data_IF_600889832538
#
_entry.id   IF_600889832538
#
_cell.length_a   1.000
_cell.length_b   1.000
_cell.length_c   1.000
_cell.angle_alpha   90.00
_cell.angle_beta   90.00
_cell.angle_gamma   90.00
#
_symmetry.space_group_name_H-M   'P 1'
#
loop_
_entity.id
_entity.type
_entity.pdbx_description
1 polymer ?
#
# COMPACT_ATOMS: atom_id res chain seq x y z
N UNK A 1 -4.06 -1.96 20.10
CA UNK A 1 -2.65 -1.20 20.08
C UNK A 1 -2.14 -2.20 19.54
N UNK A 2 -1.84 -2.43 18.30
CA UNK A 2 -0.69 -3.85 17.93
C UNK A 2 0.56 -3.45 18.20
N UNK A 3 1.03 -2.38 18.56
CA UNK A 3 2.68 -2.26 18.27
C UNK A 3 2.66 -3.18 19.98
N UNK A 4 2.00 -2.97 20.91
CA UNK A 4 2.08 -3.55 21.93
C UNK A 4 1.60 -5.13 21.91
N UNK A 5 0.96 -6.03 20.84
CA UNK A 5 0.60 -7.52 20.37
C UNK A 5 1.77 -7.82 19.94
N UNK A 6 2.92 -7.37 19.64
CA UNK A 6 3.68 -8.48 19.16
C UNK A 6 5.15 -7.58 19.53
N UNK A 7 5.43 -7.36 20.68
CA UNK A 7 6.66 -6.80 21.43
C UNK A 7 7.53 -7.98 21.34
N UNK A 8 7.14 -8.98 21.83
CA UNK A 8 7.95 -10.29 21.58
C UNK A 8 8.11 -11.51 19.98
N UNK A 9 7.94 -10.45 18.97
CA UNK A 9 7.90 -11.05 18.08
C UNK A 9 9.09 -9.84 17.40
N UNK A 10 10.41 -10.22 17.01
CA UNK A 10 11.16 -9.69 16.10
C UNK A 10 10.46 -9.01 14.69
N UNK A 11 10.89 -7.62 14.79
CA UNK A 11 11.04 -7.17 13.39
C UNK A 11 11.58 -7.41 12.42
N UNK A 12 11.89 -8.68 12.08
CA UNK A 12 12.75 -9.66 11.09
C UNK A 12 12.06 -10.84 11.02
N UNK A 13 12.26 -11.45 10.05
CA UNK A 13 11.85 -12.81 9.68
C UNK A 13 13.19 -13.95 9.78
N UNK A 14 14.31 -13.72 10.46
CA UNK A 14 15.34 -13.85 10.80
C UNK A 14 15.17 -13.72 12.49
N UNK A 15 15.67 -15.52 13.11
CA UNK A 15 15.71 -15.70 13.99
C UNK A 15 14.88 -15.46 15.35
N UNK A 16 13.45 -15.95 14.61
CA UNK A 16 12.28 -16.35 15.22
C UNK A 16 12.10 -17.36 15.96
N UNK A 17 12.32 -17.18 17.25
CA UNK A 17 11.90 -18.28 18.18
C UNK A 17 10.80 -19.81 17.42
N UNK A 18 11.35 -20.62 17.96
CA UNK A 18 10.23 -21.85 17.36
C UNK A 18 9.18 -22.12 17.97
N UNK A 19 9.25 -21.54 19.36
CA UNK A 19 7.48 -21.62 19.72
C UNK A 19 6.67 -20.39 19.76
N UNK A 20 6.97 -19.52 18.14
CA UNK A 20 6.52 -18.34 17.62
C UNK A 20 5.21 -18.69 16.63
N UNK A 21 6.05 -20.08 15.93
CA UNK A 21 5.29 -20.71 15.03
C UNK A 21 3.91 -21.43 15.70
N UNK A 22 2.60 -21.31 14.76
CA UNK A 22 2.76 -20.67 13.18
C UNK A 22 2.60 -19.25 13.63
N UNK A 23 3.14 -18.53 12.76
CA UNK A 23 2.99 -16.87 13.24
C UNK A 23 1.83 -16.76 12.48
N UNK A 24 0.88 -15.89 13.67
CA UNK A 24 -0.65 -15.35 13.28
C UNK A 24 -0.04 -13.86 13.87
N UNK A 25 0.07 -13.20 12.40
CA UNK A 25 0.51 -11.51 12.56
C UNK A 25 -0.51 -10.61 11.62
N UNK A 26 -0.24 -8.98 11.89
CA UNK A 26 -1.02 -8.17 11.51
C UNK A 26 -0.11 -8.26 9.80
N UNK A 27 -0.73 -7.54 9.08
CA UNK A 27 -0.19 -6.95 7.38
C UNK A 27 1.18 -6.26 7.85
N UNK A 28 0.58 -4.99 9.06
CA UNK A 28 1.46 -4.17 9.20
C UNK A 28 3.04 -4.85 10.07
N UNK A 29 2.25 -5.84 10.91
CA UNK A 29 3.84 -6.76 11.15
C UNK A 29 4.42 -7.29 10.13
N UNK A 30 3.95 -7.93 9.22
CA UNK A 30 4.67 -8.52 8.02
C UNK A 30 5.49 -7.25 7.46
N UNK A 31 5.25 -6.56 7.18
CA UNK A 31 5.84 -5.42 6.28
C UNK A 31 6.59 -4.93 7.09
N UNK A 32 6.78 -4.15 8.55
CA UNK A 32 8.38 -4.37 9.51
C UNK A 32 8.98 -5.66 9.19
N UNK A 33 8.45 -6.97 9.45
CA UNK A 33 9.45 -7.89 9.51
C UNK A 33 10.01 -8.13 8.06
N UNK A 34 9.40 -8.04 7.07
CA UNK A 34 10.28 -7.81 5.56
C UNK A 34 11.41 -6.82 5.50
N UNK A 35 10.69 -5.59 6.15
CA UNK A 35 11.87 -4.23 5.96
C UNK A 35 12.94 -4.71 6.58
N UNK A 36 13.24 -5.52 7.76
CA UNK A 36 13.75 -5.58 8.43
C UNK A 36 14.74 -6.73 8.09
N UNK A 37 14.32 -7.25 7.09
CA UNK A 37 15.26 -9.06 6.63
C UNK A 37 15.92 -8.54 5.93
N UNK A 38 15.29 -7.74 4.56
CA UNK A 38 16.10 -7.28 3.27
C UNK A 38 17.08 -6.51 3.73
N UNK A 39 17.41 -5.65 4.92
CA UNK A 39 18.71 -5.44 4.94
C UNK A 39 19.08 -3.86 4.23
N UNK A 40 18.14 -3.47 3.29
CA UNK A 40 18.15 -2.05 2.82
C UNK A 40 16.31 -1.46 3.16
N UNK A 41 16.30 -0.72 4.17
CA UNK A 41 15.26 -0.28 4.56
C UNK A 41 14.82 0.18 4.05
N UNK A 42 13.82 -0.09 3.43
CA UNK A 42 12.81 0.78 2.93
C UNK A 42 12.23 2.38 3.87
N UNK A 43 11.51 1.94 5.01
CA UNK A 43 11.21 2.79 5.53
C UNK A 43 12.26 4.18 6.24
N UNK A 44 13.67 3.42 6.26
CA UNK A 44 14.62 4.61 6.66
C UNK A 44 14.58 5.43 5.26
N UNK A 45 14.55 5.42 4.28
CA UNK A 45 14.41 6.75 3.21
C UNK A 45 13.57 7.88 3.66
N UNK A 46 12.56 7.41 4.56
CA UNK A 46 11.69 8.75 4.97
C UNK A 46 11.91 9.46 6.02
N UNK A 47 12.56 10.86 6.13
CA UNK A 47 13.08 11.74 6.91
C UNK A 47 12.36 11.59 8.41
N UNK A 48 11.06 11.62 8.26
CA UNK A 48 10.18 11.37 9.38
C UNK A 48 10.68 9.88 10.36
N UNK A 49 10.93 8.50 9.57
CA UNK A 49 11.14 7.71 10.62
C UNK A 49 12.39 7.66 10.69
N UNK A 50 13.24 8.35 10.05
CA UNK A 50 14.55 8.71 10.70
C UNK A 50 14.70 9.69 11.54
N UNK A 51 14.28 10.80 12.21
CA UNK A 51 14.07 11.68 12.88
C UNK A 51 13.25 10.76 14.18
N UNK A 52 12.13 10.08 14.01
CA UNK A 52 11.92 9.26 15.32
C UNK A 52 12.53 8.19 15.64
N UNK A 53 13.46 7.51 14.88
CA UNK A 53 14.43 6.77 15.63
C UNK A 53 15.99 7.64 16.03
N UNK A 54 16.11 8.90 16.29
CA UNK A 54 17.06 9.35 16.16
C UNK A 54 17.19 9.37 17.84
N UNK A 55 18.39 8.77 18.11
CA UNK A 55 18.76 8.83 19.77
C UNK A 55 18.60 7.88 20.55
N UNK A 56 19.40 6.73 21.14
CA UNK A 56 19.65 5.47 21.63
C UNK A 56 17.89 5.43 21.88
N UNK A 57 17.42 4.69 20.23
CA UNK A 57 16.21 4.19 20.61
C UNK A 57 15.81 2.83 20.59
N UNK A 58 15.30 2.61 21.84
CA UNK A 58 15.20 1.01 21.78
C UNK A 58 14.34 0.37 20.61
N UNK A 59 14.45 -1.02 20.45
CA UNK A 59 14.04 -1.68 19.56
C UNK A 59 12.68 -1.23 19.30
N UNK A 60 11.62 -1.00 20.40
CA UNK A 60 10.39 -0.93 20.80
C UNK A 60 10.02 0.64 20.70
N UNK A 61 10.99 1.05 20.77
CA UNK A 61 10.64 2.64 19.97
C UNK A 61 10.86 2.87 18.43
N UNK A 62 11.43 1.67 17.64
CA UNK A 62 11.68 1.64 16.35
C UNK A 62 10.52 1.47 15.66
N UNK A 63 9.84 0.64 16.72
CA UNK A 63 8.61 -0.44 15.72
C UNK A 63 7.26 0.38 16.15
N UNK A 64 7.19 1.13 17.21
CA UNK A 64 6.21 1.93 17.48
C UNK A 64 5.76 3.26 15.95
N UNK A 65 7.59 3.66 15.66
CA UNK A 65 8.00 4.78 14.66
C UNK A 65 7.42 4.03 13.74
N UNK A 66 7.54 2.71 13.35
CA UNK A 66 7.33 2.32 11.89
C UNK A 66 5.44 2.38 11.72
N UNK A 67 5.17 1.47 12.80
CA UNK A 67 3.79 1.52 13.03
C UNK A 67 2.92 2.77 12.87
N UNK A 68 3.39 3.71 13.04
CA UNK A 68 2.99 4.83 13.42
C UNK A 68 2.91 5.70 11.60
N UNK A 69 4.33 5.58 11.14
CA UNK A 69 4.46 6.04 9.86
C UNK A 69 3.35 4.96 8.98
N UNK A 70 3.91 3.92 8.64
CA UNK A 70 2.76 2.65 8.00
C UNK A 70 0.93 3.54 8.00
N UNK A 71 0.39 3.43 9.11
CA UNK A 71 -0.86 4.23 9.65
C UNK A 71 -1.28 5.51 9.34
N UNK A 72 -0.14 6.38 9.53
CA UNK A 72 -0.26 7.38 8.75
C UNK A 72 0.14 7.95 7.09
N UNK A 73 0.95 7.42 6.69
CA UNK A 73 1.08 6.61 4.83
C UNK A 73 0.00 5.94 3.96
N UNK A 74 -0.40 4.77 4.48
CA UNK A 74 -1.25 4.61 4.06
C UNK A 74 -2.66 4.61 4.10
N UNK A 75 -2.76 4.16 2.95
CA UNK A 75 -4.42 4.86 1.80
C UNK A 75 -5.30 3.62 1.70
N UNK A 76 -6.22 3.35 2.88
CA UNK A 76 -6.93 2.37 2.46
C UNK A 76 -8.35 3.02 2.01
N UNK A 77 -9.30 2.08 1.85
CA UNK A 77 -10.51 2.43 1.56
C UNK A 77 -11.17 4.33 2.16
N UNK A 78 -11.25 3.74 2.89
CA UNK A 78 -11.66 4.61 3.85
C UNK A 78 -11.31 6.08 3.88
N UNK A 79 -9.97 6.36 4.00
CA UNK A 79 -9.01 7.62 3.44
C UNK A 79 -9.18 7.78 2.16
N UNK A 80 -9.30 6.87 1.50
CA UNK A 80 -9.39 6.90 -0.24
C UNK A 80 -10.83 8.33 -0.38
N UNK A 81 -11.78 7.36 0.47
CA UNK A 81 -13.13 8.25 -0.01
C UNK A 81 -13.28 9.70 0.77
N UNK A 82 -12.54 9.68 1.81
CA UNK A 82 -12.43 10.41 2.56
C UNK A 82 -11.77 11.72 2.23
N UNK A 83 -10.66 11.59 1.78
CA UNK A 83 -9.30 12.27 1.79
C UNK A 83 -8.85 12.62 0.16
N UNK A 84 -9.26 11.57 -1.07
CA UNK A 84 -9.09 11.66 -2.52
C UNK A 84 -10.21 12.02 -2.93
N UNK A 85 -10.78 11.12 -2.94
CA UNK A 85 -12.36 11.37 -3.95
C UNK A 85 -12.97 12.25 -3.75
N UNK A 86 -13.29 13.03 -2.82
CA UNK A 86 -13.55 14.94 -2.98
C UNK A 86 -13.09 15.21 -3.95
N UNK A 87 -12.18 15.34 -4.42
CA UNK A 87 -10.94 16.42 -5.04
C UNK A 87 -10.86 15.91 -6.78
N UNK A 88 -11.31 15.02 -6.77
CA UNK A 88 -11.40 13.92 -8.24
C UNK A 88 -12.70 15.18 -8.72
N UNK A 89 -12.54 15.02 -10.06
CA UNK A 89 -13.01 15.65 -10.91
C UNK A 89 -14.54 15.38 -11.14
N UNK A 90 -15.52 16.02 -10.27
CA UNK A 90 -16.67 15.42 -10.08
C UNK A 90 -17.44 14.95 -11.55
N UNK A 91 -17.12 15.19 -12.03
CA UNK A 91 -17.58 14.93 -13.92
C UNK A 91 -17.29 13.26 -13.76
N UNK A 92 -16.49 13.24 -13.55
CA UNK A 92 -15.79 11.68 -13.99
C UNK A 92 -16.06 10.61 -12.92
N UNK A 93 -16.33 11.04 -11.35
CA UNK A 93 -16.80 10.72 -10.51
C UNK A 93 -18.23 10.47 -10.23
N UNK A 94 -19.04 11.30 -11.25
CA UNK A 94 -20.63 11.00 -10.78
C UNK A 94 -20.96 9.99 -11.37
N UNK A 95 -20.03 9.22 -12.25
CA UNK A 95 -20.42 7.97 -13.30
C UNK A 95 -19.68 6.73 -12.78
N UNK A 96 -19.23 7.15 -11.32
CA UNK A 96 -18.35 5.84 -11.18
C UNK A 96 -18.62 5.01 -9.56
N UNK A 97 -18.29 4.40 -9.50
CA UNK A 97 -18.25 4.07 -7.72
C UNK A 97 -16.93 4.04 -7.25
N UNK A 98 -16.66 4.63 -6.19
CA UNK A 98 -15.56 4.83 -5.55
C UNK A 98 -15.08 3.90 -5.13
N UNK A 99 -15.77 2.53 -4.15
CA UNK A 99 -14.96 1.56 -4.02
C UNK A 99 -14.61 0.51 -5.54
N UNK A 100 -14.75 0.53 -6.45
CA UNK A 100 -14.57 0.41 -7.67
C UNK A 100 -13.00 0.68 -8.13
N UNK A 101 -13.60 2.40 -8.54
CA UNK A 101 -11.98 3.08 -8.62
C UNK A 101 -11.01 2.51 -7.78
N UNK A 102 -11.65 2.82 -6.07
CA UNK A 102 -10.29 2.30 -5.44
C UNK A 102 -9.59 0.65 -5.65
N UNK A 103 -10.48 -0.39 -5.85
CA UNK A 103 -10.18 -1.93 -6.11
C UNK A 103 -9.33 -1.77 -7.43
N UNK A 104 -9.77 -0.90 -8.59
CA UNK A 104 -9.18 -0.77 -10.26
C UNK A 104 -7.62 -0.37 -9.89
N UNK A 105 -7.56 0.60 -9.30
CA UNK A 105 -6.23 1.58 -8.81
C UNK A 105 -5.10 0.52 -8.03
N UNK A 106 -5.45 -0.07 -7.05
CA UNK A 106 -4.75 -0.31 -5.96
C UNK A 106 -4.44 -1.95 -6.44
N UNK A 107 -5.59 -2.74 -7.05
CA UNK A 107 -5.55 -4.52 -7.54
C UNK A 107 -5.24 -4.79 -8.88
N UNK A 108 -5.45 -3.58 -9.67
CA UNK A 108 -5.24 -3.87 -11.20
C UNK A 108 -3.88 -2.93 -11.82
N UNK A 109 -3.78 -1.65 -11.48
CA UNK A 109 -2.79 -0.68 -11.59
C UNK A 109 -1.53 -1.04 -11.34
N UNK A 110 -1.99 -0.42 -9.91
CA UNK A 110 -0.63 -1.30 -9.11
C UNK A 110 -0.19 -2.28 -8.59
N UNK A 111 -1.24 -3.23 -8.13
CA UNK A 111 -1.21 -4.60 -7.76
C UNK A 111 -1.15 -5.67 -8.61
N UNK A 112 -1.24 -5.18 -10.27
CA UNK A 112 -1.66 -6.22 -10.88
C UNK A 112 -0.13 -7.21 -11.54
N UNK A 113 -0.17 -8.15 -11.64
CA UNK A 113 1.20 -9.04 -11.99
C UNK A 113 2.18 -8.35 -12.73
N UNK A 114 1.21 -7.45 -14.05
CA UNK A 114 2.37 -6.79 -14.75
C UNK A 114 2.93 -5.87 -14.20
N UNK A 115 2.45 -5.35 -13.66
CA UNK A 115 2.40 -4.11 -12.98
C UNK A 115 3.86 -4.08 -11.72
N UNK A 116 3.80 -5.41 -11.19
CA UNK A 116 4.91 -5.84 -10.62
C UNK A 116 6.74 -6.04 -11.63
N UNK A 117 6.30 -6.26 -12.74
CA UNK A 117 7.57 -6.52 -13.82
C UNK A 117 8.05 -4.80 -13.85
N UNK A 118 6.86 -3.89 -14.49
CA UNK A 118 6.92 -2.51 -14.64
C UNK A 118 8.15 -2.05 -13.94
N UNK A 119 9.13 -1.06 -14.72
CA UNK A 119 10.09 -0.34 -13.79
C UNK A 119 9.15 0.72 -12.63
N UNK A 120 7.88 1.23 -12.80
CA UNK A 120 7.37 2.14 -12.01
C UNK A 120 6.46 1.26 -11.15
N UNK A 121 6.76 0.07 -11.26
CA UNK A 121 5.49 -0.91 -10.92
C UNK A 121 3.88 -0.73 -10.52
N UNK A 122 3.66 0.05 -12.06
CA UNK A 122 2.30 0.01 -12.12
C UNK A 122 2.23 -0.20 -13.87
N UNK A 123 0.95 -0.39 -14.15
CA UNK A 123 0.09 -0.92 -15.35
C UNK A 123 0.28 0.52 -15.99
N UNK A 124 0.68 0.47 -17.43
CA UNK A 124 0.75 1.14 -18.56
C UNK A 124 -0.95 1.63 -19.00
N UNK A 125 -1.24 3.17 -19.19
CA UNK A 125 -2.73 3.37 -19.50
C UNK A 125 -3.07 2.52 -20.88
N UNK A 126 -2.12 2.37 -21.95
CA UNK A 126 -2.29 1.12 -22.76
C UNK A 126 -2.82 0.09 -21.99
N UNK A 127 -1.95 -0.70 -21.19
CA UNK A 127 -2.23 -1.72 -21.32
C UNK A 127 -3.29 -2.34 -20.11
N UNK A 128 -3.30 -1.23 -19.24
CA UNK A 128 -4.86 -1.21 -17.86
C UNK A 128 -6.12 -1.19 -19.39
N UNK A 129 -5.89 -0.64 -20.29
CA UNK A 129 -7.21 -0.08 -21.45
C UNK A 129 -7.36 -1.55 -22.26
N UNK A 130 -6.49 -2.10 -22.27
CA UNK A 130 -6.43 -3.60 -22.62
C UNK A 130 -7.07 -4.87 -22.27
N UNK A 131 -7.35 -4.39 -20.79
CA UNK A 131 -7.90 -5.67 -19.61
C UNK A 131 -9.55 -5.03 -20.09
N UNK A 132 -10.00 -4.61 -20.29
CA UNK A 132 -11.42 -4.25 -21.11
C UNK A 132 -12.24 -5.38 -22.15
N UNK A 133 -11.07 -6.08 -22.92
CA UNK A 133 -10.74 -7.17 -24.21
C UNK A 133 -10.93 -8.32 -23.32
N UNK A 134 -10.55 -8.61 -21.62
CA UNK A 134 -10.44 -9.82 -21.32
C UNK A 134 -11.93 -10.62 -20.77
N UNK A 135 -12.22 -11.58 -21.02
CA UNK A 135 -14.07 -12.19 -21.08
C UNK A 135 -14.32 -11.59 -19.80
N UNK A 136 -13.57 -11.70 -18.44
CA UNK A 136 -14.03 -11.83 -17.45
C UNK A 136 -14.12 -9.93 -16.88
N UNK A 137 -13.84 -9.01 -18.09
CA UNK A 137 -14.13 -7.79 -17.45
C UNK A 137 -15.44 -6.96 -17.14
N UNK A 138 -15.33 -6.57 -16.41
CA UNK A 138 -17.02 -6.19 -15.98
C UNK A 138 -16.56 -4.49 -16.13
N UNK A 139 -15.70 -3.61 -16.61
CA UNK A 139 -15.13 -2.29 -17.10
C UNK A 139 -14.82 -2.21 -18.80
N UNK A 140 -15.51 -1.33 -19.06
CA UNK A 140 -15.60 -1.26 -20.99
C UNK A 140 -14.32 0.06 -20.83
N UNK A 141 -13.76 0.04 -21.76
CA UNK A 141 -12.67 1.11 -22.22
C UNK A 141 -12.70 2.23 -21.60
N UNK A 142 -14.21 2.92 -22.03
CA UNK A 142 -14.29 4.40 -21.57
C UNK A 142 -14.01 4.70 -20.41
N UNK A 143 -14.69 3.43 -19.54
CA UNK A 143 -14.39 3.67 -18.06
C UNK A 143 -13.05 3.77 -17.58
N UNK A 144 -12.39 2.38 -17.77
CA UNK A 144 -11.00 2.44 -17.74
C UNK A 144 -9.83 3.69 -17.96
N UNK A 145 -10.06 4.38 -18.88
CA UNK A 145 -9.62 5.65 -19.18
C UNK A 145 -10.04 6.87 -18.63
N UNK A 146 -11.11 6.82 -18.05
CA UNK A 146 -11.82 7.57 -16.95
C UNK A 146 -10.85 7.53 -15.27
N UNK A 147 -10.86 6.07 -15.24
CA UNK A 147 -10.32 5.48 -14.16
C UNK A 147 -8.77 5.63 -13.75
N UNK A 148 -7.89 5.51 -15.30
CA UNK A 148 -6.90 6.21 -15.44
C UNK A 148 -6.60 7.28 -14.90
N UNK A 149 -6.97 8.05 -15.47
CA UNK A 149 -7.07 9.72 -15.28
C UNK A 149 -7.45 10.12 -13.82
N UNK A 150 -8.08 9.41 -13.24
CA UNK A 150 -8.37 9.61 -11.61
C UNK A 150 -6.94 9.00 -10.91
N UNK A 151 -6.48 7.83 -11.51
CA UNK A 151 -5.46 7.29 -11.13
C UNK A 151 -4.04 8.70 -11.46
N UNK A 152 -3.85 9.04 -12.50
CA UNK A 152 -3.06 9.88 -12.26
C UNK A 152 -3.27 11.11 -11.59
N UNK A 153 -4.60 12.00 -11.30
CA UNK A 153 -4.70 13.00 -10.06
C UNK A 153 -4.50 12.22 -8.62
N UNK A 154 -4.45 10.88 -8.52
CA UNK A 154 -4.29 10.52 -7.04
C UNK A 154 -2.77 9.88 -6.67
N UNK A 155 -2.12 9.97 -7.92
CA UNK A 155 -0.79 9.60 -8.03
C UNK A 155 0.09 11.27 -7.57
N UNK A 156 -0.61 12.53 -7.65
CA UNK A 156 -0.37 13.90 -7.39
C UNK A 156 -0.37 14.05 -5.65
#
# INVERSE_FOLDING_TARGET
>A
DDAAQFKDIPDSFVDIPPNKYPLVITFHKFLMMLDGTLGNSYFERFHAVRKLSGGKSTRSSRSVALQTFIRTKEVNYDRFCSFYWPHFNTQQTKKLDSSRVFTEIISHIRGGLRAGEARDGKLSREDYVLLSKDRVSTLNKQKREIIYDIFQDYEK
#
